data_IF_360896059647
#
_entry.id   IF_360896059647
#
_cell.length_a   1.000
_cell.length_b   1.000
_cell.length_c   1.000
_cell.angle_alpha   90.00
_cell.angle_beta   90.00
_cell.angle_gamma   90.00
#
_symmetry.space_group_name_H-M   'P 1'
#
loop_
_entity.id
_entity.type
_entity.pdbx_description
1 polymer ?
#
# COMPACT_ATOMS: atom_id res chain seq x y z
N UNK A 1 14.63 -5.43 -6.19
CA UNK A 1 13.84 -6.58 -6.26
C UNK A 1 13.27 -7.27 -7.76
N UNK A 2 14.01 -8.69 -7.99
CA UNK A 2 13.61 -8.98 -9.44
C UNK A 2 11.99 -8.51 -9.29
N UNK A 3 11.31 -8.88 -10.69
CA UNK A 3 9.72 -8.63 -11.52
C UNK A 3 9.20 -10.10 -10.79
N UNK A 4 9.99 -10.95 -11.36
CA UNK A 4 9.42 -12.55 -10.79
C UNK A 4 9.64 -12.94 -9.00
N UNK A 5 10.66 -12.33 -8.31
CA UNK A 5 10.38 -12.45 -7.11
C UNK A 5 8.49 -11.67 -6.20
N UNK A 6 8.59 -10.63 -6.88
CA UNK A 6 7.72 -10.07 -6.22
C UNK A 6 6.22 -10.34 -7.14
N UNK A 7 5.85 -11.13 -7.85
CA UNK A 7 5.23 -11.43 -8.65
C UNK A 7 4.98 -13.13 -8.12
N UNK A 8 5.70 -13.90 -7.48
CA UNK A 8 6.00 -15.28 -7.43
C UNK A 8 3.86 -15.21 -6.28
N UNK A 9 3.59 -16.34 -7.52
CA UNK A 9 2.44 -17.14 -6.63
C UNK A 9 1.07 -15.85 -6.60
N UNK A 10 1.32 -14.94 -7.81
CA UNK A 10 0.16 -13.93 -7.43
C UNK A 10 -0.26 -13.82 -8.38
N UNK A 11 0.46 -13.31 -9.91
CA UNK A 11 0.50 -13.16 -11.31
C UNK A 11 1.22 -13.64 -12.27
N UNK A 12 1.00 -14.53 -12.98
CA UNK A 12 1.51 -15.45 -14.27
C UNK A 12 2.46 -13.80 -14.92
N UNK A 13 3.87 -13.79 -15.16
CA UNK A 13 4.48 -13.23 -15.88
C UNK A 13 5.12 -13.99 -16.99
N UNK A 14 5.22 -13.24 -18.15
CA UNK A 14 6.12 -14.04 -19.31
C UNK A 14 7.31 -14.11 -18.72
N UNK A 15 7.79 -15.24 -19.23
CA UNK A 15 9.29 -15.65 -19.00
C UNK A 15 10.53 -14.80 -19.53
N UNK A 16 10.29 -13.96 -20.66
CA UNK A 16 11.13 -12.52 -20.58
C UNK A 16 11.21 -11.67 -19.90
N UNK A 17 9.95 -11.54 -18.68
CA UNK A 17 10.28 -10.40 -18.00
C UNK A 17 10.62 -10.29 -16.62
N UNK A 18 10.46 -11.74 -16.80
CA UNK A 18 11.31 -11.93 -14.49
C UNK A 18 12.56 -11.45 -14.29
N UNK A 19 13.42 -11.04 -14.94
CA UNK A 19 14.92 -9.91 -15.00
C UNK A 19 14.78 -9.01 -14.82
N UNK A 20 13.57 -8.22 -14.73
CA UNK A 20 13.30 -6.90 -15.15
C UNK A 20 12.91 -6.38 -12.84
N UNK A 21 14.36 -5.52 -12.92
CA UNK A 21 14.62 -4.91 -11.74
C UNK A 21 13.76 -4.06 -11.93
N UNK A 22 12.50 -4.32 -10.35
CA UNK A 22 11.52 -3.16 -9.91
C UNK A 22 12.48 -2.53 -8.35
N UNK A 23 12.52 -1.20 -8.74
CA UNK A 23 13.20 -0.44 -7.40
C UNK A 23 12.54 0.80 -6.80
N UNK A 24 10.69 0.17 -6.56
CA UNK A 24 9.92 0.69 -6.09
C UNK A 24 8.48 0.18 -6.62
N UNK A 25 7.69 0.77 -5.74
CA UNK A 25 6.12 0.78 -5.92
C UNK A 25 5.12 1.99 -6.53
N UNK A 26 4.26 2.04 -7.41
CA UNK A 26 3.56 3.46 -6.98
C UNK A 26 2.15 3.20 -7.75
N UNK A 27 1.01 3.54 -7.27
CA UNK A 27 -0.52 3.98 -7.46
C UNK A 27 -1.11 5.46 -8.18
N UNK A 28 0.20 5.98 -7.97
CA UNK A 28 -0.20 7.66 -8.75
C UNK A 28 0.66 7.67 -9.54
N UNK A 29 0.59 8.01 -10.90
CA UNK A 29 1.37 8.48 -12.03
C UNK A 29 2.56 9.56 -11.84
N UNK A 30 2.09 10.34 -11.26
CA UNK A 30 2.65 11.28 -11.02
C UNK A 30 4.01 11.35 -9.83
N UNK A 31 4.07 10.42 -9.28
CA UNK A 31 4.65 9.85 -7.92
C UNK A 31 5.61 8.42 -8.81
N UNK A 32 5.89 8.17 -9.85
CA UNK A 32 6.53 7.38 -10.93
C UNK A 32 7.87 7.56 -10.65
N UNK A 33 8.58 6.66 -10.80
CA UNK A 33 10.34 7.17 -10.67
C UNK A 33 10.84 5.94 -12.00
N UNK A 34 11.66 5.85 -12.46
CA UNK A 34 12.32 5.05 -12.73
C UNK A 34 12.45 3.95 -12.50
N UNK A 35 12.15 3.11 -12.93
CA UNK A 35 12.15 1.46 -12.40
C UNK A 35 10.67 1.10 -11.29
N UNK A 36 10.42 1.81 -11.27
CA UNK A 36 8.99 1.61 -10.33
C UNK A 36 7.76 0.64 -11.30
N UNK A 37 7.13 -0.35 -10.40
CA UNK A 37 6.12 -0.71 -10.99
C UNK A 37 4.80 -0.18 -10.65
N UNK A 38 4.14 0.06 -11.60
CA UNK A 38 2.90 0.66 -11.88
C UNK A 38 1.35 0.38 -11.28
N UNK A 39 0.61 0.77 -10.28
CA UNK A 39 -0.67 0.02 -10.47
C UNK A 39 -1.42 0.51 -11.07
N UNK A 40 -2.14 0.43 -12.24
CA UNK A 40 -2.71 1.39 -12.78
C UNK A 40 -4.55 0.71 -12.77
N UNK A 41 -4.84 1.11 -11.16
CA UNK A 41 -6.47 0.87 -11.03
C UNK A 41 -7.48 1.58 -11.52
N UNK A 42 -8.89 0.99 -11.48
CA UNK A 42 -9.68 1.70 -11.66
C UNK A 42 -10.20 2.13 -10.46
N UNK A 43 -10.24 3.71 -10.04
CA UNK A 43 -10.89 4.58 -9.07
C UNK A 43 -12.04 4.52 -9.27
N UNK A 44 -12.53 5.73 -7.95
CA UNK A 44 -14.24 6.22 -8.11
C UNK A 44 -14.52 7.06 -9.27
N UNK A 45 -13.44 8.18 -9.12
CA UNK A 45 -13.72 9.24 -10.11
C UNK A 45 -12.24 9.04 -11.62
N UNK A 46 -11.70 8.83 -11.31
CA UNK A 46 -10.77 8.02 -12.06
C UNK A 46 -10.40 7.08 -12.80
N UNK A 47 -10.05 6.82 -14.28
CA UNK A 47 -9.51 5.73 -14.60
C UNK A 47 -7.86 5.90 -14.23
N UNK A 48 -7.50 4.57 -13.64
CA UNK A 48 -5.75 4.63 -13.17
C UNK A 48 -4.70 4.08 -15.31
N UNK A 49 -6.06 3.73 -15.67
CA UNK A 49 -5.03 3.42 -17.46
C UNK A 49 -4.86 4.50 -18.19
N UNK A 50 -5.78 5.57 -17.78
CA UNK A 50 -5.45 6.57 -18.48
C UNK A 50 -4.58 7.10 -18.33
N UNK A 51 -3.52 7.10 -17.47
CA UNK A 51 -2.84 7.39 -16.82
C UNK A 51 -0.87 6.64 -17.15
N UNK A 52 -1.59 5.31 -18.05
CA UNK A 52 -0.23 4.16 -17.98
C UNK A 52 0.68 5.25 -18.90
N UNK A 53 0.37 5.68 -19.96
CA UNK A 53 1.27 7.15 -20.82
C UNK A 53 2.14 7.60 -20.25
N UNK A 54 1.86 8.54 -19.31
CA UNK A 54 2.78 8.95 -18.54
C UNK A 54 3.47 8.13 -17.59
N UNK A 55 3.08 7.24 -16.48
CA UNK A 55 4.12 6.51 -16.04
C UNK A 55 5.25 6.05 -17.18
N UNK A 56 4.62 5.34 -18.45
CA UNK A 56 5.81 4.86 -19.45
C UNK A 56 6.49 5.93 -19.16
N UNK A 57 6.25 7.16 -19.51
CA UNK A 57 7.22 8.40 -20.17
C UNK A 57 8.08 8.71 -18.50
N UNK A 58 7.54 8.54 -17.87
CA UNK A 58 8.25 8.28 -15.75
C UNK A 58 9.47 7.25 -15.95
N UNK A 59 9.28 6.36 -16.85
CA UNK A 59 10.46 5.29 -16.47
C UNK A 59 9.60 4.11 -15.79
N UNK A 60 8.45 4.02 -15.78
CA UNK A 60 7.93 3.02 -15.20
C UNK A 60 8.74 1.13 -15.40
N UNK A 61 9.15 0.51 -15.20
CA UNK A 61 9.66 -0.92 -15.64
C UNK A 61 8.57 -1.77 -16.15
N UNK A 62 7.30 -1.52 -15.06
CA UNK A 62 6.25 -2.81 -15.51
C UNK A 62 5.07 -1.83 -15.26
N UNK A 63 3.71 -3.04 -15.67
CA UNK A 63 2.27 -1.88 -15.24
C UNK A 63 1.69 -3.26 -14.78
N UNK A 64 0.66 -2.90 -13.31
CA UNK A 64 -0.39 -3.92 -13.11
C UNK A 64 -1.44 -3.39 -13.42
N UNK A 65 -2.43 -4.51 -13.88
CA UNK A 65 -3.91 -3.62 -14.31
C UNK A 65 -4.69 -4.85 -14.39
N UNK A 66 -6.26 -4.38 -14.14
CA UNK A 66 -7.13 -5.25 -13.89
C UNK A 66 -7.64 -6.15 -15.34
N UNK A 67 -8.38 -7.50 -15.57
CA UNK A 67 -8.82 -8.04 -16.83
C UNK A 67 -9.21 -7.17 -17.65
N UNK A 68 -10.01 -6.12 -18.03
CA UNK A 68 -10.56 -5.11 -18.56
C UNK A 68 -9.82 -5.21 -19.74
N UNK A 69 -9.88 -4.59 -21.25
CA UNK A 69 -9.35 -4.78 -22.44
C UNK A 69 -9.09 -3.28 -22.55
N UNK A 70 -7.51 -2.89 -22.28
CA UNK A 70 -6.99 -1.95 -22.78
C UNK A 70 -7.50 -1.46 -23.81
N UNK A 71 -7.42 0.18 -24.18
CA UNK A 71 -7.84 0.76 -25.24
C UNK A 71 -6.29 0.84 -25.87
N UNK A 72 -6.49 0.72 -27.58
CA UNK A 72 -5.37 1.28 -28.53
C UNK A 72 -4.07 2.29 -28.16
N UNK A 73 -4.78 2.94 -28.15
CA UNK A 73 -4.22 4.08 -27.64
C UNK A 73 -3.07 3.97 -26.20
N UNK A 74 -3.96 3.16 -25.54
CA UNK A 74 -3.15 2.80 -24.15
C UNK A 74 -2.07 1.94 -24.22
N UNK A 75 -2.41 0.98 -24.87
CA UNK A 75 -2.08 -0.55 -25.24
C UNK A 75 -0.33 -0.28 -26.21
N UNK A 76 -0.74 0.58 -27.14
CA UNK A 76 0.69 1.00 -27.66
C UNK A 76 1.57 1.31 -27.73
N UNK A 77 1.77 2.80 -27.04
CA UNK A 77 2.77 3.16 -25.82
C UNK A 77 3.47 2.26 -25.07
N UNK A 78 3.28 1.24 -24.57
CA UNK A 78 3.84 0.49 -23.77
C UNK A 78 4.91 -1.12 -24.56
N UNK A 79 3.78 -1.29 -25.76
CA UNK A 79 4.09 -2.00 -26.68
C UNK A 79 5.62 -1.68 -27.31
N UNK A 80 5.44 -0.15 -27.47
CA UNK A 80 6.85 0.32 -28.16
C UNK A 80 7.76 0.87 -27.32
N UNK A 81 7.45 0.69 -25.80
CA UNK A 81 8.52 0.57 -25.29
C UNK A 81 9.08 -0.39 -24.76
N UNK A 82 8.49 -1.45 -24.98
CA UNK A 82 8.57 -2.86 -24.90
C UNK A 82 8.52 -3.30 -23.06
N UNK A 83 7.47 -2.31 -22.08
CA UNK A 83 6.86 -2.84 -21.15
C UNK A 83 5.38 -3.58 -20.77
N UNK A 84 6.23 -4.36 -20.32
CA UNK A 84 5.24 -5.30 -19.86
C UNK A 84 3.86 -5.25 -18.75
N UNK A 85 2.62 -5.65 -19.21
CA UNK A 85 1.58 -5.00 -18.96
C UNK A 85 1.08 -6.43 -18.17
N UNK A 86 0.91 -6.40 -16.96
CA UNK A 86 0.59 -7.68 -16.23
C UNK A 86 -0.96 -7.49 -15.91
N UNK A 87 -1.72 -8.27 -16.38
CA UNK A 87 -3.16 -8.02 -16.31
C UNK A 87 -3.69 -9.09 -15.04
N UNK A 88 -4.73 -9.17 -14.25
CA UNK A 88 -5.13 -9.90 -13.06
C UNK A 88 -6.41 -9.08 -12.46
N UNK A 89 -7.00 -10.56 -11.70
CA UNK A 89 -8.68 -10.52 -11.66
C UNK A 89 -8.69 -9.18 -10.86
N UNK A 90 -7.96 -9.67 -9.40
CA UNK A 90 -7.79 -8.32 -8.10
C UNK A 90 -6.61 -7.31 -8.33
N UNK A 91 -5.97 -6.36 -8.93
CA UNK A 91 -5.31 -5.64 -8.90
C UNK A 91 -4.97 -4.99 -7.74
N UNK A 92 -6.30 -4.99 -6.61
CA UNK A 92 -5.90 -4.01 -5.75
C UNK A 92 -5.41 -5.11 -4.31
N UNK A 93 -5.88 -6.11 -4.53
CA UNK A 93 -5.39 -7.00 -3.49
C UNK A 93 -3.70 -7.54 -3.78
N UNK A 94 -3.68 -7.85 -5.35
CA UNK A 94 -2.22 -8.17 -5.77
C UNK A 94 -1.11 -6.64 -5.79
N UNK A 95 -1.58 -5.85 -5.46
CA UNK A 95 -1.12 -4.23 -5.41
C UNK A 95 -0.74 -4.94 -3.33
N UNK A 96 -1.59 -4.96 -2.29
CA UNK A 96 -1.06 -5.38 -1.15
C UNK A 96 -0.58 -6.34 -1.05
N UNK A 97 -0.49 -7.60 -1.61
CA UNK A 97 0.22 -8.64 -1.36
C UNK A 97 1.79 -7.97 -1.58
N UNK A 98 1.88 -7.97 -2.61
CA UNK A 98 3.16 -6.87 -3.21
C UNK A 98 3.82 -5.93 -2.67
N UNK A 99 3.19 -5.36 -1.34
CA UNK A 99 3.78 -3.93 -1.05
C UNK A 99 4.44 -4.91 0.05
N UNK A 100 3.72 -5.77 0.88
CA UNK A 100 4.23 -6.32 1.97
C UNK A 100 5.50 -6.95 1.81
N UNK A 101 5.48 -7.38 0.10
CA UNK A 101 6.66 -8.11 -0.16
C UNK A 101 7.97 -7.51 -0.87
N UNK A 102 7.68 -6.35 -1.31
CA UNK A 102 8.71 -5.27 -1.20
C UNK A 102 8.86 -4.43 0.38
N UNK A 103 8.25 -4.58 0.80
CA UNK A 103 8.36 -3.90 2.38
C UNK A 103 8.04 -4.80 3.27
N UNK A 104 8.69 -6.12 3.67
CA UNK A 104 8.20 -7.13 4.69
C UNK A 104 8.29 -6.40 6.30
N UNK A 105 9.10 -5.64 6.48
CA UNK A 105 9.01 -5.41 7.99
C UNK A 105 7.53 -5.04 8.41
N UNK A 106 6.47 -5.09 9.46
CA UNK A 106 5.87 -4.50 9.94
C UNK A 106 6.10 -4.79 11.41
N UNK A 107 5.05 -4.28 12.30
CA UNK A 107 5.21 -4.45 13.77
C UNK A 107 4.61 -5.26 14.14
N UNK A 108 5.39 -6.14 15.24
CA UNK A 108 5.02 -7.16 15.68
C UNK A 108 3.41 -8.12 16.18
N UNK A 109 2.96 -6.64 16.37
CA UNK A 109 1.17 -6.60 17.27
C UNK A 109 0.77 -5.23 16.43
N UNK A 110 -0.41 -5.57 15.56
CA UNK A 110 -0.96 -5.11 14.65
C UNK A 110 -2.46 -5.46 15.26
N UNK A 111 -3.27 -4.07 15.85
CA UNK A 111 -4.76 -4.36 15.98
C UNK A 111 -5.32 -3.42 15.04
N UNK A 112 -6.39 -3.88 14.32
CA UNK A 112 -7.60 -2.81 13.11
C UNK A 112 -8.80 -2.66 13.83
N UNK A 113 -9.09 -1.46 14.06
CA UNK A 113 -10.42 -0.77 14.26
C UNK A 113 -11.28 -0.34 13.41
N UNK A 114 -12.36 -1.19 13.33
CA UNK A 114 -13.78 -0.64 12.33
C UNK A 114 -14.73 -0.39 12.82
N UNK A 115 -15.75 0.28 12.19
CA UNK A 115 -16.97 0.33 12.54
C UNK A 115 -17.25 1.45 12.05
N UNK A 116 -18.68 2.40 12.18
CA UNK A 116 -18.98 3.36 11.60
C UNK A 116 -18.76 4.72 13.00
N UNK A 117 -18.46 5.21 14.11
CA UNK A 117 -17.71 6.28 14.83
C UNK A 117 -16.65 5.23 16.06
N UNK A 118 -16.06 6.08 16.36
CA UNK A 118 -14.81 5.86 17.32
C UNK A 118 -13.75 5.28 16.70
N UNK A 119 -13.37 5.21 15.41
CA UNK A 119 -12.16 4.38 15.53
C UNK A 119 -11.00 4.84 15.97
N UNK A 120 -11.11 6.21 15.61
CA UNK A 120 -10.09 7.63 15.92
C UNK A 120 -9.51 7.37 17.33
N UNK A 121 -10.55 7.62 17.95
CA UNK A 121 -10.00 7.71 20.10
C UNK A 121 -10.10 6.04 20.06
N UNK A 122 -10.48 4.83 19.67
CA UNK A 122 -10.26 3.69 20.01
C UNK A 122 -8.58 3.33 19.52
N UNK A 123 -7.97 3.57 18.08
CA UNK A 123 -6.29 4.07 18.02
C UNK A 123 -5.98 4.41 18.86
N UNK A 124 -6.11 5.67 19.46
CA UNK A 124 -5.21 6.43 19.98
C UNK A 124 -5.21 6.26 21.80
N UNK A 125 -6.48 5.81 22.04
CA UNK A 125 -6.38 4.90 23.47
C UNK A 125 -6.33 3.69 23.62
N UNK A 126 -5.77 2.73 22.67
CA UNK A 126 -5.21 1.86 22.52
C UNK A 126 -3.39 1.94 22.36
N UNK A 127 -3.19 2.92 21.44
CA UNK A 127 -1.95 3.56 21.00
C UNK A 127 -1.17 3.61 22.74
N UNK A 128 -1.98 4.47 23.36
CA UNK A 128 -1.53 5.19 24.77
C UNK A 128 -1.47 4.25 25.43
N UNK A 129 -2.51 3.16 25.74
CA UNK A 129 -2.15 2.45 27.09
C UNK A 129 -0.64 1.45 26.21
N UNK A 130 -0.76 1.09 25.20
CA UNK A 130 0.43 0.34 25.18
C UNK A 130 1.71 1.50 25.33
N UNK A 131 1.44 2.42 25.11
CA UNK A 131 3.14 3.21 25.35
C UNK A 131 3.26 3.22 26.39
N UNK A 132 2.32 3.31 27.45
CA UNK A 132 1.97 3.26 29.06
C UNK A 132 2.65 2.30 30.00
N UNK A 133 2.45 0.78 29.17
CA UNK A 133 3.04 -0.19 29.13
C UNK A 133 4.53 -0.43 28.58
N UNK A 134 5.41 0.65 28.40
CA UNK A 134 6.44 0.78 28.10
C UNK A 134 6.78 0.18 26.10
N UNK A 135 5.90 0.03 25.61
CA UNK A 135 5.72 -0.36 24.22
C UNK A 135 6.21 0.55 23.35
N UNK A 136 6.79 0.15 22.03
CA UNK A 136 6.87 1.24 21.51
C UNK A 136 5.45 1.40 20.00
N UNK A 137 4.75 2.33 20.25
CA UNK A 137 3.57 2.44 19.69
C UNK A 137 3.05 3.32 19.21
N UNK A 138 2.60 3.35 17.75
CA UNK A 138 1.82 4.15 16.86
C UNK A 138 0.45 4.36 16.62
N UNK A 139 -0.28 5.10 16.48
CA UNK A 139 -1.33 4.49 15.76
C UNK A 139 -1.59 5.61 14.12
N UNK A 140 -2.16 4.77 13.26
CA UNK A 140 -2.99 5.32 11.70
C UNK A 140 -3.82 5.00 11.23
N UNK A 141 -4.04 6.88 10.95
CA UNK A 141 -5.71 6.45 10.85
C UNK A 141 -5.81 8.15 10.07
N UNK A 142 -6.88 8.45 10.33
CA UNK A 142 -7.54 9.71 9.78
C UNK A 142 -6.46 11.04 10.24
N UNK A 143 -5.91 10.95 11.46
CA UNK A 143 -4.70 11.56 12.06
C UNK A 143 -3.64 11.66 11.48
N UNK A 144 -3.45 11.01 10.56
CA UNK A 144 -2.05 10.07 9.86
C UNK A 144 -1.32 9.38 11.25
N UNK A 145 0.19 9.35 11.01
CA UNK A 145 0.93 8.48 11.75
C UNK A 145 0.96 9.30 12.96
N UNK A 146 0.56 9.26 14.54
CA UNK A 146 0.69 9.44 16.16
C UNK A 146 1.19 8.71 16.76
N UNK A 147 2.32 9.31 17.92
CA UNK A 147 3.07 8.63 18.76
C UNK A 147 4.49 8.43 18.02
N UNK A 148 4.60 9.10 17.11
CA UNK A 148 6.39 9.00 16.27
C UNK A 148 7.10 10.01 17.39
N UNK A 149 6.69 10.61 18.59
CA UNK A 149 7.69 11.48 19.35
C UNK A 149 8.11 10.86 20.03
N UNK A 150 8.11 9.56 20.65
CA UNK A 150 9.07 8.94 21.39
C UNK A 150 10.10 8.06 19.98
N UNK A 151 9.80 8.26 18.89
CA UNK A 151 10.55 7.71 18.09
C UNK A 151 11.70 8.28 17.37
N UNK A 152 12.97 8.20 17.69
CA UNK A 152 14.22 8.62 16.90
C UNK A 152 14.18 8.32 15.05
N UNK A 153 13.46 9.01 14.73
CA UNK A 153 13.59 9.07 13.18
C UNK A 153 14.49 10.16 12.42
N UNK A 154 15.33 9.68 11.54
CA UNK A 154 16.11 10.69 11.01
C UNK A 154 15.69 11.68 10.11
N UNK A 155 14.59 12.26 10.70
CA UNK A 155 14.28 13.73 9.78
C UNK A 155 13.29 13.62 9.02
N UNK A 156 12.69 12.37 8.23
CA UNK A 156 11.69 11.98 7.21
C UNK A 156 10.82 11.86 8.54
N UNK A 157 10.02 12.86 7.82
CA UNK A 157 8.79 12.54 8.56
C UNK A 157 8.04 11.99 7.47
N UNK A 158 7.03 10.40 7.32
CA UNK A 158 6.74 9.82 6.60
C UNK A 158 5.44 10.20 6.67
N UNK A 159 4.66 11.22 5.63
CA UNK A 159 3.47 11.48 5.42
C UNK A 159 2.75 10.61 4.80
N UNK A 160 1.39 10.26 5.68
CA UNK A 160 0.84 9.15 4.89
C UNK A 160 -0.43 10.21 4.43
N UNK A 161 -0.66 9.97 3.15
CA UNK A 161 -2.29 10.35 2.43
C UNK A 161 -2.92 10.33 3.40
N UNK A 162 -4.20 12.11 3.52
CA UNK A 162 -4.96 12.38 4.43
C UNK A 162 -6.35 11.15 4.16
N UNK A 163 -5.91 10.50 4.41
CA UNK A 163 -6.96 9.17 4.43
C UNK A 163 -7.02 8.44 5.97
N UNK A 164 -8.42 7.95 5.81
CA UNK A 164 -8.89 7.45 7.25
C UNK A 164 -7.58 5.91 7.37
N UNK A 165 -7.78 5.14 6.12
CA UNK A 165 -6.87 3.89 5.58
C UNK A 165 -6.14 4.18 5.03
N UNK A 166 -4.50 4.15 4.63
CA UNK A 166 -3.98 4.67 3.96
C UNK A 166 -3.94 3.26 2.45
N UNK A 167 -3.75 4.17 1.62
CA UNK A 167 -3.39 2.48 0.08
C UNK A 167 -2.17 1.96 0.97
N UNK A 168 -2.07 0.56 0.81
CA UNK A 168 -1.01 -0.24 0.96
C UNK A 168 -0.11 0.03 0.16
N UNK A 169 0.55 0.69 -0.70
CA UNK A 169 1.79 1.00 -0.95
C UNK A 169 2.53 1.73 0.44
N UNK A 170 1.50 3.20 -0.02
CA UNK A 170 1.72 3.86 1.36
C UNK A 170 1.99 3.82 2.86
N UNK A 171 1.09 2.65 3.28
CA UNK A 171 1.39 1.79 4.37
C UNK A 171 2.25 0.99 4.86
N UNK A 172 2.66 0.35 3.59
CA UNK A 172 4.01 -0.61 4.07
C UNK A 172 5.50 0.21 3.68
N UNK A 173 5.37 1.17 2.80
CA UNK A 173 6.58 2.20 2.80
C UNK A 173 6.50 2.68 4.27
N UNK A 174 5.36 3.13 4.77
CA UNK A 174 5.39 4.09 6.28
C UNK A 174 6.20 3.22 7.51
N UNK A 175 5.31 1.79 7.74
CA UNK A 175 5.62 0.92 8.58
C UNK A 175 7.16 0.41 8.69
N UNK A 176 7.76 0.09 7.29
CA UNK A 176 8.96 -0.86 7.42
C UNK A 176 10.08 0.31 8.01
N UNK A 177 10.24 1.56 7.43
CA UNK A 177 11.26 2.35 8.67
C UNK A 177 11.42 2.47 9.82
N UNK A 178 9.78 2.06 10.32
CA UNK A 178 9.11 2.74 11.41
C UNK A 178 9.50 1.26 12.27
N UNK A 179 9.11 0.22 11.97
CA UNK A 179 9.30 -1.03 12.29
C UNK A 179 11.29 -0.91 12.59
N UNK A 180 12.30 -0.54 11.53
CA UNK A 180 12.97 -0.73 12.10
C UNK A 180 13.77 0.19 12.77
N UNK A 181 12.89 1.61 13.18
CA UNK A 181 13.46 2.24 14.34
C UNK A 181 12.91 1.72 15.78
N UNK A 182 12.14 0.51 16.27
CA UNK A 182 11.56 0.10 17.19
C UNK A 182 10.11 0.00 17.36
N UNK A 183 9.60 0.46 16.67
CA UNK A 183 8.25 -0.02 16.43
C UNK A 183 7.77 -1.33 16.51
N UNK A 184 7.02 -1.81 17.52
CA UNK A 184 6.76 -2.89 17.71
C UNK A 184 4.83 -2.92 17.68
N UNK A 185 4.25 -2.15 18.31
CA UNK A 185 2.92 -1.82 17.53
C UNK A 185 2.07 -1.01 17.47
N UNK A 186 1.28 -1.27 16.22
CA UNK A 186 0.19 -0.47 15.43
C UNK A 186 -1.18 -0.32 15.73
N UNK A 187 -1.74 0.47 16.55
CA UNK A 187 -3.54 0.39 16.29
C UNK A 187 -3.69 0.85 14.42
N UNK A 188 -4.39 0.44 14.14
CA UNK A 188 -5.08 1.29 12.73
C UNK A 188 -6.10 1.36 12.26
N UNK A 189 -6.91 1.98 11.92
CA UNK A 189 -7.84 2.79 11.35
C UNK A 189 -8.67 1.58 10.17
N UNK A 190 -9.54 1.15 10.04
CA UNK A 190 -10.25 0.71 9.24
C UNK A 190 -11.51 0.88 9.03
N UNK A 191 -11.32 1.63 7.66
CA UNK A 191 -12.42 2.00 7.21
C UNK A 191 -13.10 0.99 6.43
N UNK A 192 -14.28 0.72 6.28
CA UNK A 192 -15.03 -0.02 5.12
C UNK A 192 -14.66 0.29 3.81
N UNK A 193 -14.55 1.03 3.41
CA UNK A 193 -13.95 1.37 2.38
C UNK A 193 -12.38 1.19 1.86
N UNK A 194 -11.39 1.07 3.07
CA UNK A 194 -10.15 0.59 2.90
C UNK A 194 -10.13 -0.90 3.24
N UNK A 195 -11.40 -1.69 3.97
CA UNK A 195 -11.15 -2.52 3.70
C UNK A 195 -11.85 -3.63 2.74
N UNK A 196 -12.94 -3.05 1.77
CA UNK A 196 -13.42 -3.10 0.26
C UNK A 196 -12.35 -2.97 -0.49
N UNK A 197 -11.63 -2.08 -0.66
CA UNK A 197 -10.42 -1.91 -1.31
C UNK A 197 -9.09 -2.35 -1.42
N UNK A 198 -9.10 -3.57 -0.66
CA UNK A 198 -7.88 -4.54 0.32
C UNK A 198 -6.79 -3.89 0.15
N UNK A 199 -6.49 -2.27 1.31
CA UNK A 199 -5.97 -1.58 1.51
C UNK A 199 -5.16 -2.43 2.28
N UNK A 200 -5.60 -3.48 3.40
CA UNK A 200 -5.03 -3.91 4.78
C UNK A 200 -4.28 -5.44 4.34
N UNK A 201 -4.83 -5.93 3.18
CA UNK A 201 -4.67 -7.44 2.91
C UNK A 201 -3.35 -7.87 3.38
N UNK A 202 -2.24 -6.80 2.97
CA UNK A 202 -0.84 -7.16 3.35
C UNK A 202 -0.74 -7.23 4.87
N UNK A 203 -0.98 -7.02 5.73
CA UNK A 203 -0.50 -6.86 6.72
C UNK A 203 -0.73 -8.16 7.88
N UNK A 204 -0.49 -8.36 8.62
CA UNK A 204 -0.24 -9.58 9.38
C UNK A 204 -1.32 -8.76 10.81
N UNK A 205 -2.96 -9.09 10.62
CA UNK A 205 -3.60 -8.54 11.48
C UNK A 205 -3.85 -9.42 12.72
N UNK A 206 -3.63 -8.82 14.28
CA UNK A 206 -3.86 -9.83 15.31
C UNK A 206 -4.70 -9.94 15.61
N UNK A 207 -5.44 -8.47 16.03
CA UNK A 207 -6.59 -8.04 16.59
C UNK A 207 -7.49 -7.27 15.80
N UNK A 208 -8.77 -7.98 15.98
CA UNK A 208 -9.60 -7.02 14.66
C UNK A 208 -10.89 -6.70 15.83
N UNK A 209 -11.41 -5.17 15.83
CA UNK A 209 -12.05 -4.97 16.80
C UNK A 209 -13.33 -3.94 16.31
N UNK A 210 -14.43 -4.08 16.32
CA UNK A 210 -15.30 -3.30 15.90
C UNK A 210 -16.10 -2.41 16.90
N UNK A 211 -16.09 -1.26 16.49
CA UNK A 211 -17.02 -0.37 17.68
C UNK A 211 -18.24 -0.19 17.74
N UNK A 212 -18.93 -0.01 16.53
CA UNK A 212 -20.41 0.16 16.56
C UNK A 212 -20.53 0.47 14.49
N UNK A 213 -21.79 -0.08 14.41
CA UNK A 213 -23.03 -0.28 13.44
C UNK A 213 -24.09 0.82 13.42
N UNK A 214 -24.03 2.59 13.01
CA UNK A 214 -25.27 3.54 13.44
C UNK A 214 -25.00 3.62 11.85
N UNK A 215 -26.42 4.15 11.53
CA UNK A 215 -26.94 4.52 10.80
C UNK A 215 -26.95 6.33 10.75
#
# INVERSE_FOLDING_TARGET
MHLTDLCHDLINIPDQTGAIMVTGLAVDSKRVAAGNLFFALVGSHRDGRDFIGDAIKAGAAAIVTGMAPLAKDIAKPAQQAAIPILQCENPRLVMAKMAAIYWPSQPGMVAAVTGTNGKTSTTEFLRQLWQRATWQAIAVGTLGITGTDMIKTDGALLSLPALTTPDSISLHAALAPLTKTGVTHLALEASSHGLEQHRLDGLNIHIATFTNLSR
#
